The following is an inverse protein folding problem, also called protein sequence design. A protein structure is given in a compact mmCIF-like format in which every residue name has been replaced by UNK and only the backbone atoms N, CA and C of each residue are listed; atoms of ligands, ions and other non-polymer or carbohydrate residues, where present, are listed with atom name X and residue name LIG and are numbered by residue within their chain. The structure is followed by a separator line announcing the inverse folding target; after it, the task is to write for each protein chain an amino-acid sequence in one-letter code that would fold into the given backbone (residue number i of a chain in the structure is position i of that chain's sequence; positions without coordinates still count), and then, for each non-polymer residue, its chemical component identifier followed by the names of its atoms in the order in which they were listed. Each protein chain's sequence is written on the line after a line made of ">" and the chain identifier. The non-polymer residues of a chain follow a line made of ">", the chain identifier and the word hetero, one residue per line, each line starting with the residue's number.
data_IF_657522666334
#
_entry.id   IF_657522666334
#
_cell.length_a   1.000
_cell.length_b   1.000
_cell.length_c   1.000
_cell.angle_alpha   90.00
_cell.angle_beta   90.00
_cell.angle_gamma   90.00
#
_symmetry.space_group_name_H-M   'P 1'
#
loop_
_entity.id
_entity.type
_entity.pdbx_description
1 polymer ?
#
# COMPACT_ATOMS: atom_id res chain seq x y z
N UNK A 1 -7.43 31.14 15.35
CA UNK A 1 -7.63 29.81 14.61
C UNK A 1 -6.95 29.25 16.14
N UNK A 2 -7.13 28.53 17.00
CA UNK A 2 -6.85 27.60 18.07
C UNK A 2 -6.97 26.22 18.17
N UNK A 3 -5.41 25.77 17.72
CA UNK A 3 -5.28 24.25 18.14
C UNK A 3 -3.75 23.87 18.59
N UNK A 4 -3.79 22.58 19.44
CA UNK A 4 -2.58 22.31 19.72
C UNK A 4 -1.79 21.74 18.41
N UNK A 5 -0.64 22.20 18.13
CA UNK A 5 0.44 21.25 17.29
C UNK A 5 0.83 20.19 17.98
N UNK A 6 0.64 18.93 17.31
CA UNK A 6 1.32 17.54 18.36
C UNK A 6 2.76 17.18 17.04
N UNK A 7 3.38 16.79 18.09
CA UNK A 7 4.59 16.30 17.46
C UNK A 7 3.76 14.71 16.32
N UNK A 8 5.13 14.24 15.44
CA UNK A 8 4.75 12.78 14.89
C UNK A 8 4.55 11.81 16.15
N UNK A 9 5.25 12.24 16.87
CA UNK A 9 4.78 11.00 18.64
C UNK A 9 3.22 11.00 18.31
N UNK A 10 2.70 12.02 19.23
CA UNK A 10 1.53 12.87 19.87
C UNK A 10 0.24 12.63 18.13
N UNK A 11 1.07 12.50 17.10
CA UNK A 11 -0.14 12.16 16.25
C UNK A 11 -0.18 11.00 15.09
N UNK A 12 0.69 9.79 15.88
CA UNK A 12 0.77 8.05 15.67
C UNK A 12 -0.04 8.14 16.99
N UNK A 13 0.16 8.35 18.25
CA UNK A 13 -0.89 8.09 19.54
C UNK A 13 -2.15 8.71 19.67
N UNK A 14 -2.65 9.19 19.02
CA UNK A 14 -3.41 10.50 18.85
C UNK A 14 -4.95 9.78 19.14
N UNK A 15 -6.29 10.19 20.54
CA UNK A 15 -7.16 9.59 20.85
C UNK A 15 -8.29 9.06 19.64
N UNK A 16 -8.28 9.91 18.87
CA UNK A 16 -9.08 9.91 17.72
C UNK A 16 -8.87 8.74 16.66
N UNK A 17 -7.39 8.90 16.41
CA UNK A 17 -7.00 7.88 15.75
C UNK A 17 -7.27 6.12 15.95
N UNK A 18 -7.10 5.75 17.52
CA UNK A 18 -7.10 5.08 18.21
C UNK A 18 -8.96 4.51 18.07
N UNK A 19 -9.88 5.28 18.49
CA UNK A 19 -10.87 5.17 18.73
C UNK A 19 -11.52 5.07 17.32
N UNK A 20 -11.12 5.55 16.65
CA UNK A 20 -11.89 5.30 15.28
C UNK A 20 -11.50 4.15 14.20
N UNK A 21 -10.18 3.48 15.04
CA UNK A 21 -9.48 2.32 14.55
C UNK A 21 -8.73 2.28 13.29
N UNK A 22 -8.35 4.09 13.25
CA UNK A 22 -7.45 4.29 12.16
C UNK A 22 -6.00 3.83 11.61
N UNK A 23 -5.90 2.90 12.52
CA UNK A 23 -4.83 2.01 11.80
C UNK A 23 -4.68 0.64 11.36
N UNK A 24 -4.77 0.08 10.60
CA UNK A 24 -4.17 -1.40 9.65
C UNK A 24 -3.06 -1.46 9.83
N UNK A 25 -2.72 -2.66 10.58
CA UNK A 25 -1.45 -3.76 10.33
C UNK A 25 -1.94 -4.52 8.94
N UNK A 26 -0.80 -4.22 7.62
CA UNK A 26 -0.56 -4.70 6.52
C UNK A 26 0.94 -5.03 5.99
N UNK A 27 1.23 -6.18 5.49
CA UNK A 27 2.52 -7.28 5.61
C UNK A 27 2.99 -5.85 3.87
N UNK A 28 4.64 -5.93 4.39
CA UNK A 28 5.21 -5.29 3.37
C UNK A 28 6.74 -6.07 3.10
N UNK A 29 7.38 -6.42 2.48
CA UNK A 29 8.82 -6.87 1.73
C UNK A 29 9.38 -6.47 3.12
N UNK A 30 9.70 -5.11 3.92
CA UNK A 30 10.18 -5.63 5.33
C UNK A 30 9.71 -5.61 6.21
N UNK A 31 8.66 -6.67 6.13
CA UNK A 31 8.27 -6.81 7.59
C UNK A 31 6.34 -6.54 7.66
N UNK A 32 5.40 -6.46 8.86
CA UNK A 32 4.53 -5.70 9.10
C UNK A 32 4.63 -4.15 9.38
N UNK A 33 3.80 -3.77 8.79
CA UNK A 33 3.80 -2.35 8.83
C UNK A 33 2.62 -1.48 9.26
N UNK A 34 2.44 -0.21 10.38
CA UNK A 34 1.03 0.22 10.98
C UNK A 34 0.95 1.03 9.22
N UNK A 35 0.04 1.02 8.63
CA UNK A 35 -0.63 2.31 7.70
C UNK A 35 -1.97 2.70 8.55
N UNK A 36 -2.21 3.99 7.91
CA UNK A 36 -3.28 4.90 8.19
C UNK A 36 -4.90 4.65 7.22
N UNK A 37 -5.64 4.63 7.62
CA UNK A 37 -6.60 4.54 6.69
C UNK A 37 -7.32 5.64 5.98
N UNK A 38 -7.74 5.36 4.58
CA UNK A 38 -7.70 7.00 3.83
C UNK A 38 -8.73 7.70 4.64
N UNK A 39 -8.16 9.61 4.78
CA UNK A 39 -9.07 10.28 5.88
C UNK A 39 -10.99 10.42 5.04
N UNK A 40 -10.86 10.08 4.13
CA UNK A 40 -12.17 10.10 3.26
C UNK A 40 -12.97 8.15 3.44
N UNK A 41 -14.20 8.56 4.09
CA UNK A 41 -14.69 7.49 4.29
C UNK A 41 -15.93 7.39 2.92
N UNK A 42 -16.08 6.43 2.85
CA UNK A 42 -17.40 6.22 1.64
C UNK A 42 -18.45 5.46 2.82
N UNK A 43 -19.92 6.03 3.02
CA UNK A 43 -20.61 4.58 3.77
C UNK A 43 -20.68 3.82 3.16
N UNK A 44 -20.43 2.54 3.42
CA UNK A 44 -20.61 1.28 2.92
C UNK A 44 -19.75 0.84 2.10
N UNK A 45 -18.24 1.39 2.10
CA UNK A 45 -17.11 0.97 1.26
C UNK A 45 -16.38 1.41 2.22
N UNK A 46 -15.63 -0.20 2.56
CA UNK A 46 -14.36 -0.40 3.11
C UNK A 46 -13.32 -0.45 2.20
N UNK A 47 -12.25 0.60 2.88
CA UNK A 47 -10.82 0.41 1.99
C UNK A 47 -9.83 -0.74 2.02
N UNK A 48 -9.42 -1.10 0.59
CA UNK A 48 -8.89 -1.96 0.15
C UNK A 48 -7.31 -1.90 1.12
N UNK A 49 -7.00 -2.36 1.99
CA UNK A 49 -5.72 -2.40 2.61
C UNK A 49 -5.07 -3.22 2.37
N UNK A 50 -4.59 -3.83 0.94
CA UNK A 50 -3.81 -5.12 0.94
C UNK A 50 -2.20 -5.23 0.91
N UNK A 51 -1.43 -5.78 1.12
CA UNK A 51 -0.24 -5.86 1.18
C UNK A 51 0.42 -5.00 0.17
N UNK A 52 1.77 -4.44 0.56
CA UNK A 52 2.37 -3.59 -0.24
C UNK A 52 3.68 -4.61 -0.91
N UNK A 53 3.16 -4.63 -2.47
CA UNK A 53 3.68 -5.55 -3.59
C UNK A 53 5.82 -5.23 -3.27
N UNK A 54 6.52 -6.37 -3.33
CA UNK A 54 7.88 -6.49 -3.12
C UNK A 54 8.02 -5.68 -5.21
N UNK A 55 9.35 -5.28 -5.27
CA UNK A 55 9.82 -4.98 -6.10
C UNK A 55 9.74 -5.98 -7.29
N UNK A 56 8.77 -5.65 -8.44
CA UNK A 56 8.48 -6.65 -9.74
C UNK A 56 7.18 -7.62 -9.71
N UNK A 57 7.14 -7.57 -8.07
CA UNK A 57 5.92 -8.78 -8.16
C UNK A 57 4.98 -9.17 -8.89
N UNK A 58 4.38 -7.69 -9.57
CA UNK A 58 3.05 -8.05 -10.32
C UNK A 58 3.60 -7.97 -11.83
N UNK A 59 4.70 -7.53 -11.98
CA UNK A 59 5.95 -7.59 -13.36
C UNK A 59 4.66 -8.38 -14.60
N UNK A 60 5.27 -9.98 -14.39
CA UNK A 60 4.87 -10.90 -14.94
C UNK A 60 3.08 -10.80 -15.38
N UNK A 61 2.21 -10.79 -14.30
CA UNK A 61 0.86 -10.34 -14.33
C UNK A 61 0.23 -9.76 -15.38
N UNK A 62 0.59 -8.01 -14.90
CA UNK A 62 0.33 -7.21 -15.65
C UNK A 62 0.59 -7.27 -17.10
N UNK A 63 2.15 -8.06 -17.44
CA UNK A 63 2.16 -8.16 -19.20
C UNK A 63 1.56 -9.04 -19.81
N UNK A 64 1.50 -10.07 -19.16
CA UNK A 64 0.46 -11.29 -19.48
C UNK A 64 -0.90 -10.62 -20.05
N UNK A 65 -1.64 -9.82 -18.94
CA UNK A 65 -2.79 -9.10 -19.11
C UNK A 65 -2.88 -8.36 -19.85
N UNK A 66 -1.88 -7.80 -20.69
CA UNK A 66 -1.86 -6.77 -21.56
C UNK A 66 -1.28 -7.19 -23.13
N UNK A 67 -1.25 -8.48 -23.17
CA UNK A 67 -0.96 -9.22 -24.33
C UNK A 67 0.46 -9.65 -24.70
N UNK A 68 1.44 -9.79 -24.12
CA UNK A 68 2.47 -10.04 -24.32
C UNK A 68 3.00 -11.37 -23.81
N UNK A 69 3.52 -12.58 -24.81
CA UNK A 69 3.80 -14.10 -24.87
C UNK A 69 4.99 -13.92 -23.34
N UNK A 70 5.25 -15.19 -23.41
CA UNK A 70 6.26 -15.56 -21.83
C UNK A 70 7.61 -15.58 -22.66
N UNK A 71 7.27 -15.97 -23.84
CA UNK A 71 8.50 -15.57 -25.21
C UNK A 71 9.32 -14.21 -24.85
N UNK A 72 8.13 -13.37 -24.70
CA UNK A 72 8.56 -12.08 -24.78
C UNK A 72 9.74 -11.53 -23.89
N UNK A 73 8.49 -11.66 -22.81
CA UNK A 73 8.98 -11.59 -21.68
C UNK A 73 10.87 -12.24 -21.36
N UNK A 74 10.36 -13.44 -21.77
CA UNK A 74 11.74 -13.83 -21.04
C UNK A 74 13.31 -13.45 -21.67
N UNK A 75 12.91 -12.45 -23.27
CA UNK A 75 13.64 -11.49 -23.80
C UNK A 75 14.10 -10.27 -23.56
N UNK A 76 12.73 -9.70 -22.83
CA UNK A 76 13.06 -8.42 -21.90
C UNK A 76 13.93 -8.70 -20.78
N UNK A 77 13.83 -9.89 -19.80
CA UNK A 77 14.73 -9.96 -18.76
C UNK A 77 16.21 -10.07 -19.28
N UNK A 78 16.17 -10.53 -20.38
CA UNK A 78 17.65 -11.00 -20.79
C UNK A 78 18.08 -9.84 -20.68
N UNK A 79 17.71 -8.56 -21.39
CA UNK A 79 17.88 -7.36 -21.82
C UNK A 79 17.53 -6.49 -20.83
N UNK A 80 17.52 -6.61 -19.44
CA UNK A 80 17.19 -5.62 -18.57
C UNK A 80 16.51 -4.36 -18.64
N UNK A 81 15.26 -5.61 -19.38
CA UNK A 81 14.09 -4.12 -19.74
C UNK A 81 13.02 -4.34 -18.71
N UNK A 82 13.05 -5.11 -17.81
CA UNK A 82 12.48 -6.15 -16.60
C UNK A 82 13.03 -6.68 -16.08
#
# INVERSE_FOLDING_TARGET
>A
ANARMNSVQEFLEHPQLASRKRWREIDSPVGRLSALVPPAELADVEPVMGPIPSLGEHTNVILNEIGFDAATLAGWRQRGVI
#
